data_IF_655538495849
#
_entry.id   IF_655538495849
#
_cell.length_a   1.000
_cell.length_b   1.000
_cell.length_c   1.000
_cell.angle_alpha   90.00
_cell.angle_beta   90.00
_cell.angle_gamma   90.00
#
_symmetry.space_group_name_H-M   'P 1'
#
loop_
_entity.id
_entity.type
_entity.pdbx_description
1 polymer ?
#
# COMPACT_ATOMS: atom_id res chain seq x y z
N UNK A 1 -38.34 22.20 -28.03
CA UNK A 1 -38.51 20.87 -27.32
C UNK A 1 -37.39 20.00 -27.67
N UNK A 2 -36.35 19.91 -27.09
CA UNK A 2 -35.25 19.10 -27.48
C UNK A 2 -34.90 18.03 -26.09
N UNK A 3 -35.90 17.52 -25.53
CA UNK A 3 -35.97 16.93 -24.41
C UNK A 3 -35.24 15.53 -24.65
N UNK A 4 -35.44 14.58 -25.68
CA UNK A 4 -34.69 13.06 -25.73
C UNK A 4 -33.75 12.98 -26.08
N UNK A 5 -32.76 14.13 -26.25
CA UNK A 5 -31.26 14.06 -26.11
C UNK A 5 -30.77 13.95 -24.41
N UNK A 6 -31.18 15.09 -23.69
CA UNK A 6 -30.96 15.00 -22.57
C UNK A 6 -31.65 13.79 -21.38
N UNK A 7 -32.57 13.58 -21.76
CA UNK A 7 -33.73 12.15 -21.09
C UNK A 7 -32.71 10.74 -21.70
N UNK A 8 -32.36 10.88 -22.82
CA UNK A 8 -31.40 9.57 -23.17
C UNK A 8 -30.00 9.19 -22.18
N UNK A 9 -29.59 10.55 -22.25
CA UNK A 9 -28.44 11.02 -21.47
C UNK A 9 -28.71 10.31 -19.53
N UNK A 10 -29.93 10.85 -19.32
CA UNK A 10 -30.10 10.54 -18.04
C UNK A 10 -29.80 9.36 -17.57
N UNK A 11 -30.72 8.60 -18.92
CA UNK A 11 -31.18 7.46 -18.31
C UNK A 11 -29.76 6.57 -18.64
N UNK A 12 -28.55 6.67 -19.48
CA UNK A 12 -27.53 5.98 -19.70
C UNK A 12 -25.90 6.41 -18.27
N UNK A 13 -26.49 7.64 -17.69
CA UNK A 13 -25.90 7.78 -16.50
C UNK A 13 -26.61 6.79 -15.17
N UNK A 14 -27.77 6.87 -15.31
CA UNK A 14 -28.27 5.75 -14.44
C UNK A 14 -28.34 3.93 -14.63
N UNK A 15 -28.03 3.92 -15.49
CA UNK A 15 -27.67 2.56 -16.28
C UNK A 15 -26.40 2.46 -15.82
N UNK A 16 -25.07 3.25 -16.15
CA UNK A 16 -23.70 2.76 -15.52
C UNK A 16 -23.41 3.05 -14.18
N UNK A 17 -24.37 3.87 -13.57
CA UNK A 17 -24.25 3.60 -11.54
C UNK A 17 -25.18 2.15 -11.47
N UNK A 18 -26.07 2.13 -11.76
CA UNK A 18 -26.61 0.68 -11.71
C UNK A 18 -25.43 -0.31 -11.99
N UNK A 19 -24.67 -0.35 -12.73
CA UNK A 19 -24.25 -1.48 -13.61
C UNK A 19 -22.68 -1.46 -12.73
N UNK A 20 -22.33 -0.55 -12.43
CA UNK A 20 -21.55 -0.34 -11.17
C UNK A 20 -21.56 -0.70 -9.78
N UNK A 21 -22.77 -0.15 -9.52
CA UNK A 21 -23.10 -0.72 -8.42
C UNK A 21 -23.41 -2.48 -7.92
N UNK A 22 -24.16 -2.62 -9.14
CA UNK A 22 -23.92 -4.52 -9.18
C UNK A 22 -22.46 -5.08 -8.81
N UNK A 23 -21.60 -4.35 -9.80
CA UNK A 23 -20.16 -5.35 -9.77
C UNK A 23 -19.13 -5.01 -8.57
N UNK A 24 -20.07 -3.57 -7.78
CA UNK A 24 -19.03 -3.30 -6.55
C UNK A 24 -19.55 -4.67 -5.46
N UNK A 25 -21.33 -4.20 -5.10
CA UNK A 25 -21.84 -5.26 -4.48
C UNK A 25 -21.49 -6.47 -4.10
N UNK A 26 -21.14 -6.90 -5.66
CA UNK A 26 -20.76 -8.46 -5.55
C UNK A 26 -19.80 -9.09 -5.31
N UNK A 27 -18.71 -7.74 -5.24
CA UNK A 27 -17.19 -8.34 -4.91
C UNK A 27 -16.73 -7.56 -3.64
N UNK A 28 -17.78 -6.33 -3.19
CA UNK A 28 -16.93 -5.98 -1.91
C UNK A 28 -17.30 -6.45 -0.65
N UNK A 29 -16.34 -6.80 -0.01
CA UNK A 29 -16.80 -7.11 1.40
C UNK A 29 -15.78 -5.81 2.64
N UNK A 30 -16.94 -5.58 3.00
CA UNK A 30 -16.75 -4.42 4.37
C UNK A 30 -16.11 -5.60 5.58
N UNK A 31 -14.38 -5.30 6.20
CA UNK A 31 -14.04 -5.59 7.07
C UNK A 31 -14.48 -4.95 8.01
N UNK A 32 -15.21 -6.44 8.98
CA UNK A 32 -14.89 -5.48 10.30
C UNK A 32 -14.13 -5.66 11.25
N UNK A 33 -13.50 -4.12 11.43
CA UNK A 33 -12.48 -3.78 12.30
C UNK A 33 -13.53 -3.18 13.32
N UNK A 34 -12.61 -3.53 14.76
CA UNK A 34 -13.62 -2.94 16.44
C UNK A 34 -11.95 -1.87 16.45
N UNK A 35 -12.26 -1.08 17.22
CA UNK A 35 -11.82 -0.41 18.68
C UNK A 35 -11.07 -1.45 19.70
N UNK A 36 -9.38 -1.20 19.33
CA UNK A 36 -8.79 -1.99 20.17
C UNK A 36 -7.99 -3.38 18.96
N UNK A 37 -8.38 -3.44 18.63
CA UNK A 37 -7.80 -4.25 17.37
C UNK A 37 -6.31 -4.14 16.93
N UNK A 38 -5.95 -5.35 16.56
CA UNK A 38 -4.49 -5.54 16.33
C UNK A 38 -4.97 -5.63 14.63
N UNK A 39 -3.47 -4.64 14.27
CA UNK A 39 -3.75 -4.88 12.40
C UNK A 39 -2.18 -4.50 12.39
N UNK A 40 -2.26 -5.23 11.03
CA UNK A 40 -0.94 -4.56 9.97
C UNK A 40 -1.49 -3.57 9.31
N UNK A 41 -0.34 -2.89 8.78
CA UNK A 41 -0.18 -1.87 7.67
C UNK A 41 0.45 -1.63 6.49
N UNK A 42 0.27 -1.85 4.85
CA UNK A 42 0.47 -1.69 4.06
C UNK A 42 1.73 -0.93 3.84
N UNK A 43 2.85 -1.17 3.56
CA UNK A 43 3.95 -0.47 3.34
C UNK A 43 4.05 0.29 1.82
N UNK A 44 3.14 -0.16 1.24
CA UNK A 44 3.13 0.59 -0.82
C UNK A 44 2.91 2.09 -0.34
N UNK A 45 2.57 2.75 0.27
CA UNK A 45 3.08 4.43 0.97
C UNK A 45 3.73 4.96 1.54
N UNK A 46 4.57 3.62 1.98
CA UNK A 46 5.69 4.24 2.89
C UNK A 46 7.54 4.39 2.22
N UNK A 47 7.67 5.54 2.05
CA UNK A 47 9.36 6.32 1.03
C UNK A 47 10.15 5.86 1.64
N UNK A 48 9.92 6.28 3.03
CA UNK A 48 11.55 6.24 4.18
C UNK A 48 11.43 5.09 4.95
N UNK A 49 10.97 4.50 4.35
CA UNK A 49 11.46 2.96 5.42
C UNK A 49 12.84 2.49 5.20
N UNK A 50 13.45 2.01 6.23
CA UNK A 50 15.16 1.11 5.91
C UNK A 50 14.64 0.14 4.89
N UNK A 51 15.88 0.06 4.34
CA UNK A 51 15.93 -0.75 3.38
C UNK A 51 15.16 -1.27 1.89
N UNK A 52 15.76 -2.19 0.90
CA UNK A 52 15.31 -2.16 -0.37
C UNK A 52 13.78 -2.25 -0.35
N UNK A 53 13.24 -1.64 -1.35
CA UNK A 53 11.89 -1.81 -1.85
C UNK A 53 11.42 -2.87 -1.94
N UNK A 54 12.32 -4.04 -2.40
CA UNK A 54 11.98 -5.35 -2.52
C UNK A 54 12.34 -6.33 -1.40
N UNK A 55 13.30 -5.98 -0.54
CA UNK A 55 13.28 -6.68 0.46
C UNK A 55 12.59 -6.93 1.57
N UNK A 56 11.83 -5.28 1.50
CA UNK A 56 10.67 -5.17 2.62
C UNK A 56 9.96 -6.10 2.43
N UNK A 57 8.96 -5.87 3.73
CA UNK A 57 7.99 -6.68 4.17
C UNK A 57 6.72 -5.61 3.55
N UNK A 58 5.84 -6.00 3.16
CA UNK A 58 4.66 -5.64 2.49
C UNK A 58 3.72 -5.06 3.16
N UNK A 59 3.93 -5.61 4.50
CA UNK A 59 2.97 -4.97 6.04
C UNK A 59 3.70 -5.06 7.07
N UNK A 60 3.50 -3.66 8.05
CA UNK A 60 4.22 -3.27 9.03
C UNK A 60 3.54 -3.65 10.46
N UNK A 61 4.26 -3.58 11.20
CA UNK A 61 3.61 -3.97 12.52
C UNK A 61 2.48 -4.71 13.07
N UNK A 62 1.77 -5.67 14.27
CA UNK A 62 0.93 -4.93 15.14
C UNK A 62 0.45 -3.90 15.65
N UNK A 63 -0.23 -3.03 14.80
CA UNK A 63 -0.71 -1.78 15.60
C UNK A 63 -2.04 -1.48 16.29
N UNK A 64 -2.59 -1.13 17.52
CA UNK A 64 -3.68 -1.17 17.81
C UNK A 64 -4.97 -0.01 16.87
N UNK A 65 -5.97 -0.39 16.76
CA UNK A 65 -6.50 0.92 16.04
C UNK A 65 -7.58 1.81 17.29
N UNK A 66 -7.08 2.87 16.87
CA UNK A 66 -7.87 3.58 18.64
C UNK A 66 -9.20 3.87 18.07
N UNK A 67 -9.45 4.21 16.74
CA UNK A 67 -11.21 4.99 16.49
C UNK A 67 -11.36 4.80 15.09
N UNK A 68 -12.63 3.79 14.59
CA UNK A 68 -12.98 4.00 13.65
C UNK A 68 -12.87 5.15 12.71
N UNK A 69 -13.01 5.69 11.69
CA UNK A 69 -13.12 6.74 10.89
C UNK A 69 -14.13 6.29 9.52
N UNK A 70 -15.56 6.22 10.07
CA UNK A 70 -16.92 5.87 9.00
C UNK A 70 -16.07 4.40 8.97
N UNK A 71 -16.89 3.99 7.82
CA UNK A 71 -16.58 2.69 7.12
C UNK A 71 -15.44 2.11 6.39
N UNK A 72 -14.61 3.33 5.90
CA UNK A 72 -13.75 3.42 5.00
C UNK A 72 -12.26 3.51 5.29
N UNK A 73 -11.93 4.36 6.73
CA UNK A 73 -11.07 4.63 7.51
C UNK A 73 -10.74 4.16 8.66
N UNK A 74 -9.34 3.60 9.03
CA UNK A 74 -9.20 3.18 10.91
C UNK A 74 -8.11 4.39 11.17
N UNK A 75 -8.24 4.75 12.55
CA UNK A 75 -7.52 5.72 12.79
C UNK A 75 -6.47 4.92 13.90
N UNK A 76 -4.70 4.74 14.01
CA UNK A 76 -4.20 3.65 14.39
C UNK A 76 -3.35 4.41 15.30
N UNK A 77 -2.85 3.80 16.63
CA UNK A 77 -1.42 4.03 17.03
C UNK A 77 -0.20 3.86 16.28
N UNK A 78 0.17 4.74 15.78
CA UNK A 78 1.71 4.31 15.21
C UNK A 78 2.82 4.50 16.39
N UNK A 79 3.74 3.80 16.07
CA UNK A 79 5.20 3.51 16.59
C UNK A 79 5.62 5.13 16.95
N UNK A 80 6.83 5.40 17.17
CA UNK A 80 7.77 6.82 16.86
C UNK A 80 8.19 6.48 16.07
N UNK A 81 9.35 5.60 15.79
CA UNK A 81 9.16 5.38 14.26
C UNK A 81 8.48 5.67 12.78
N UNK A 82 7.59 5.78 13.26
CA UNK A 82 6.52 6.14 12.34
C UNK A 82 5.65 7.37 12.10
N UNK A 83 5.83 8.12 13.31
CA UNK A 83 5.59 9.26 13.89
C UNK A 83 5.07 9.78 12.89
N UNK A 84 5.74 10.66 12.03
CA UNK A 84 5.73 11.04 10.55
C UNK A 84 4.94 10.73 9.38
N UNK A 85 4.26 9.73 10.18
CA UNK A 85 3.11 8.76 9.07
C UNK A 85 1.97 9.26 9.54
N UNK A 86 0.98 9.33 8.11
CA UNK A 86 -0.27 9.68 8.57
C UNK A 86 -0.49 8.21 9.52
N UNK A 87 -1.16 8.61 10.35
CA UNK A 87 -2.48 8.17 11.46
C UNK A 87 -3.73 7.46 11.23
N UNK A 88 -4.03 7.74 10.00
CA UNK A 88 -5.52 7.46 9.29
C UNK A 88 -5.06 6.73 8.05
N UNK A 89 -5.62 5.44 8.08
CA UNK A 89 -5.35 4.64 6.84
C UNK A 89 -6.69 3.87 6.47
N UNK A 90 -7.16 3.58 5.30
CA UNK A 90 -8.20 3.33 3.96
C UNK A 90 -8.21 1.95 4.66
N UNK A 91 -9.12 1.28 5.06
CA UNK A 91 -9.49 -0.27 5.61
C UNK A 91 -8.74 -1.17 4.36
N UNK A 92 -8.53 -0.78 3.10
CA UNK A 92 -7.80 -1.28 2.09
C UNK A 92 -6.77 -1.45 2.29
N UNK A 93 -5.89 -0.76 3.11
CA UNK A 93 -4.56 -0.76 3.35
C UNK A 93 -4.41 -1.40 4.60
N UNK A 94 -5.27 -1.71 5.19
CA UNK A 94 -5.18 -2.81 6.32
C UNK A 94 -5.37 -3.96 6.49
N UNK A 95 -4.82 -4.63 7.30
CA UNK A 95 -5.20 -6.43 7.74
C UNK A 95 -5.37 -6.26 8.76
N UNK A 96 -6.47 -7.65 9.03
CA UNK A 96 -6.17 -7.99 10.31
C UNK A 96 -4.75 -8.75 11.04
N UNK A 97 -4.35 -8.45 12.18
CA UNK A 97 -3.04 -9.31 12.62
C UNK A 97 -3.83 -10.82 13.57
N UNK A 98 -3.59 -11.71 13.06
CA UNK A 98 -3.63 -12.88 13.84
C UNK A 98 -2.70 -13.20 14.69
N UNK A 99 -2.71 -13.10 16.07
CA UNK A 99 -1.39 -13.40 16.65
C UNK A 99 -1.26 -14.84 16.38
N UNK A 100 -0.49 -15.76 16.64
CA UNK A 100 0.40 -16.90 15.95
C UNK A 100 0.29 -17.71 17.94
N UNK A 101 -1.18 -18.35 18.02
CA UNK A 101 -0.98 -19.61 19.01
C UNK A 101 0.18 -20.61 18.90
N UNK A 102 1.31 -20.54 19.77
CA UNK A 102 2.21 -21.37 19.84
C UNK A 102 1.85 -22.70 20.19
N UNK A 103 0.99 -22.88 20.89
CA UNK A 103 0.40 -24.78 20.90
C UNK A 103 -0.40 -25.44 19.55
N UNK A 104 -0.66 -24.07 18.67
CA UNK A 104 -1.48 -24.88 17.82
C UNK A 104 -0.88 -25.35 16.53
N UNK A 105 0.71 -24.83 16.57
CA UNK A 105 1.79 -25.41 15.47
C UNK A 105 3.11 -25.30 15.93
N UNK A 106 3.71 -26.38 16.96
CA UNK A 106 4.28 -26.34 17.59
C UNK A 106 5.93 -27.17 16.44
N UNK A 107 5.25 -27.27 15.89
CA UNK A 107 6.25 -27.34 14.52
C UNK A 107 7.10 -26.57 13.86
N UNK A 108 6.46 -25.00 13.84
CA UNK A 108 6.75 -24.22 12.78
C UNK A 108 7.72 -23.14 13.88
N UNK A 109 9.39 -23.32 13.27
CA UNK A 109 9.89 -22.31 13.73
C UNK A 109 9.95 -21.01 13.59
N UNK A 110 9.84 -20.12 14.55
CA UNK A 110 10.16 -18.60 13.69
C UNK A 110 11.28 -17.99 12.82
N UNK A 111 11.28 -17.98 11.83
CA UNK A 111 12.31 -17.64 11.07
C UNK A 111 13.21 -16.51 11.85
N UNK A 112 14.62 -16.48 11.70
CA UNK A 112 15.10 -15.54 12.62
C UNK A 112 15.13 -13.73 11.95
N UNK A 113 14.72 -12.86 12.48
CA UNK A 113 14.11 -11.54 12.06
C UNK A 113 15.78 -11.17 11.42
N UNK A 114 15.30 -10.71 9.82
CA UNK A 114 16.37 -10.32 8.54
C UNK A 114 17.60 -9.13 9.55
N UNK A 115 18.34 -9.61 9.23
CA UNK A 115 19.50 -8.81 9.66
C UNK A 115 19.34 -7.00 9.15
N UNK A 116 19.06 -6.01 10.11
CA UNK A 116 19.23 -4.71 9.90
C UNK A 116 20.34 -4.18 8.15
N UNK A 117 19.78 -4.60 7.34
CA UNK A 117 20.71 -4.07 5.75
C UNK A 117 21.02 -2.39 6.13
N UNK A 118 22.43 -2.27 6.79
CA UNK A 118 22.33 -0.65 6.60
C UNK A 118 22.46 -0.43 5.50
N UNK A 119 22.32 1.33 5.83
CA UNK A 119 22.24 2.48 4.32
C UNK A 119 23.07 1.91 3.36
N UNK A 120 22.80 1.51 2.15
CA UNK A 120 23.22 1.37 0.94
C UNK A 120 23.80 2.47 0.40
N UNK A 121 24.99 3.19 0.90
CA UNK A 121 25.38 4.35 -0.01
C UNK A 121 25.37 3.72 -1.30
N UNK A 122 24.47 4.35 -2.19
CA UNK A 122 24.75 4.60 -3.67
C UNK A 122 25.79 5.53 -3.91
N UNK A 123 27.13 5.50 -3.31
CA UNK A 123 28.24 6.57 -3.73
C UNK A 123 28.47 5.66 -5.40
N UNK A 124 28.50 6.39 -5.90
CA UNK A 124 29.11 5.83 -7.68
C UNK A 124 30.49 5.49 -7.00
N UNK A 125 31.05 4.26 -6.97
CA UNK A 125 32.00 4.42 -7.09
C UNK A 125 33.25 4.59 -7.69
N UNK A 126 34.24 4.62 -7.68
CA UNK A 126 35.20 5.84 -8.21
C UNK A 126 35.27 4.54 -10.29
N UNK A 127 34.79 5.34 -10.92
CA UNK A 127 34.93 4.84 -12.36
C UNK A 127 36.37 4.65 -12.65
N UNK A 128 36.79 3.38 -12.77
CA UNK A 128 38.53 2.96 -12.69
C UNK A 128 38.96 3.05 -14.20
N UNK A 129 37.61 3.22 -15.54
CA UNK A 129 38.34 3.66 -16.70
C UNK A 129 36.62 3.74 -17.45
N UNK A 130 37.02 4.78 -18.63
CA UNK A 130 35.94 4.39 -20.01
C UNK A 130 36.84 3.42 -20.75
N UNK A 131 36.36 2.12 -20.93
CA UNK A 131 36.91 1.19 -22.22
C UNK A 131 36.72 2.36 -23.82
N UNK A 132 35.74 2.25 -23.78
CA UNK A 132 35.35 2.62 -25.51
C UNK A 132 34.04 3.58 -25.55
N UNK A 133 34.46 4.99 -25.38
CA UNK A 133 33.06 6.11 -25.79
C UNK A 133 33.36 6.21 -27.35
N UNK A 134 31.96 5.75 -27.66
CA UNK A 134 31.35 6.21 -29.03
C UNK A 134 30.57 7.43 -28.90
N UNK A 135 31.39 8.16 -29.70
CA UNK A 135 30.35 9.51 -30.05
C UNK A 135 29.77 9.53 -31.35
N UNK A 136 28.14 9.25 -31.24
CA UNK A 136 27.04 9.60 -32.13
C UNK A 136 27.14 10.76 -32.47
N UNK A 137 27.64 11.12 -33.34
CA UNK A 137 26.58 12.07 -34.37
C UNK A 137 24.96 12.47 -34.80
N UNK A 138 23.99 13.02 -33.94
CA UNK A 138 22.93 13.34 -34.33
C UNK A 138 23.19 14.34 -35.44
N UNK A 139 23.28 13.71 -36.80
CA UNK A 139 22.83 14.79 -38.34
C UNK A 139 21.92 15.31 -38.39
N UNK A 140 20.73 16.22 -37.58
CA UNK A 140 19.96 16.67 -38.09
C UNK A 140 19.77 18.62 -37.71
N UNK A 141 19.59 18.93 -39.01
CA UNK A 141 19.70 20.30 -38.92
C UNK A 141 20.90 21.16 -38.86
N UNK A 142 21.14 22.45 -39.91
CA UNK A 142 20.88 22.88 -40.80
C UNK A 142 21.13 22.82 -42.30
#
# INVERSE_FOLDING_TARGET
MCNRACDTAARCISEAKEYNKQGWDKSHMEPDFKEGDQVLVSTLNFNNLKGLKKMRDSFVGPFTIIRLKGKNAVKIKLTEEFSRKNTVFPVSLVKPYFQEEEDKLPSRKKDPTPPEIGEVEDSPGPVKKIINARKIRLNSKD
#
